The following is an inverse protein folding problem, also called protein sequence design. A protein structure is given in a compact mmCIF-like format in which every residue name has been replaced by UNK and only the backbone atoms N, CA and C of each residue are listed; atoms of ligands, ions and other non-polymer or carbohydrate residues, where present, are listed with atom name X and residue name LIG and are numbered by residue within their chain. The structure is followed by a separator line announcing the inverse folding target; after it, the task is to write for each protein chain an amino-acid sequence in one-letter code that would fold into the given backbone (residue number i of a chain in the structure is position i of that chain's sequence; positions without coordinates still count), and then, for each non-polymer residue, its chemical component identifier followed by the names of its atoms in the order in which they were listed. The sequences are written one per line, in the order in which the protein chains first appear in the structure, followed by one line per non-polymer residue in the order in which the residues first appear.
data_IF_388448363525
#
_entry.id   IF_388448363525
#
_cell.length_a   1.000
_cell.length_b   1.000
_cell.length_c   1.000
_cell.angle_alpha   90.00
_cell.angle_beta   90.00
_cell.angle_gamma   90.00
#
_symmetry.space_group_name_H-M   'P 1'
#
loop_
_entity.id
_entity.type
_entity.pdbx_description
1 polymer ?
#
# COMPACT_ATOMS: atom_id res chain seq x y z
N UNK A 1 -21.29 25.78 16.81
CA UNK A 1 -22.42 24.87 15.99
C UNK A 1 -22.36 23.69 16.53
N UNK A 2 -23.66 23.33 16.88
CA UNK A 2 -23.45 21.47 17.28
C UNK A 2 -23.36 20.71 16.22
N UNK A 3 -22.59 19.59 16.07
CA UNK A 3 -22.78 18.61 15.35
C UNK A 3 -24.17 17.93 15.77
N UNK A 4 -25.01 17.78 14.21
CA UNK A 4 -26.28 17.38 14.07
C UNK A 4 -25.71 15.67 14.28
N UNK A 5 -26.19 15.05 15.01
CA UNK A 5 -25.68 13.41 15.21
C UNK A 5 -27.30 12.80 14.70
N UNK A 6 -26.75 11.91 14.02
CA UNK A 6 -27.76 10.75 14.05
C UNK A 6 -27.19 9.43 15.00
N UNK A 7 -28.24 9.03 15.94
CA UNK A 7 -27.09 7.95 17.11
C UNK A 7 -28.61 6.81 17.04
N UNK A 8 -28.47 5.64 17.24
CA UNK A 8 -29.03 4.67 17.33
C UNK A 8 -28.90 3.87 18.73
N UNK A 9 -29.74 3.41 19.29
CA UNK A 9 -29.86 2.67 20.80
C UNK A 9 -28.53 1.96 20.68
N UNK A 10 -27.94 1.80 20.29
CA UNK A 10 -26.62 0.72 20.09
C UNK A 10 -25.60 1.76 19.67
N UNK A 11 -25.79 3.16 19.86
CA UNK A 11 -24.81 4.47 19.32
C UNK A 11 -23.70 4.08 18.67
N UNK A 12 -24.18 3.50 17.46
CA UNK A 12 -23.93 3.75 15.83
C UNK A 12 -24.09 5.15 15.88
N UNK A 13 -23.32 6.02 15.20
CA UNK A 13 -23.63 7.29 14.76
C UNK A 13 -23.23 7.96 13.42
N UNK A 14 -23.77 8.49 12.94
CA UNK A 14 -23.80 9.48 11.82
C UNK A 14 -23.15 10.94 12.84
N UNK A 15 -22.53 11.52 12.01
CA UNK A 15 -22.02 12.95 12.55
C UNK A 15 -22.08 13.95 11.48
N UNK A 16 -23.07 14.95 11.51
CA UNK A 16 -22.39 15.82 10.77
C UNK A 16 -22.27 17.50 11.35
N UNK A 17 -20.81 17.71 11.01
CA UNK A 17 -20.24 18.83 11.27
C UNK A 17 -19.60 19.74 10.55
N UNK A 18 -20.62 20.95 10.80
CA UNK A 18 -20.50 21.78 10.32
C UNK A 18 -19.25 22.96 10.13
N UNK A 19 -18.63 23.05 11.15
CA UNK A 19 -17.39 23.45 11.36
C UNK A 19 -16.37 23.31 10.87
N UNK A 20 -16.07 21.79 10.44
CA UNK A 20 -15.55 21.24 9.36
C UNK A 20 -15.73 21.29 8.29
N UNK A 21 -17.46 21.55 7.84
CA UNK A 21 -18.15 20.67 6.23
C UNK A 21 -17.88 19.41 6.24
N UNK A 22 -17.80 18.32 7.18
CA UNK A 22 -17.63 17.09 7.38
C UNK A 22 -18.71 16.24 7.71
N UNK A 23 -18.95 14.65 7.39
CA UNK A 23 -19.43 13.54 7.56
C UNK A 23 -19.01 12.28 7.97
N UNK A 24 -19.04 11.95 9.44
CA UNK A 24 -18.24 11.00 10.04
C UNK A 24 -19.16 9.97 10.32
N UNK A 25 -19.45 8.54 9.43
CA UNK A 25 -20.00 7.30 10.09
C UNK A 25 -19.01 6.71 11.30
N UNK A 26 -19.92 6.46 12.13
CA UNK A 26 -18.92 5.87 13.39
C UNK A 26 -19.71 4.22 14.23
N UNK A 27 -19.11 3.81 14.61
CA UNK A 27 -19.56 2.71 15.64
C UNK A 27 -18.79 2.59 17.09
N UNK A 28 -19.54 2.15 18.06
CA UNK A 28 -18.89 2.54 19.12
C UNK A 28 -17.44 1.85 19.63
N UNK A 29 -17.43 1.08 18.80
CA UNK A 29 -16.10 0.04 19.40
C UNK A 29 -14.86 0.89 18.67
N UNK A 30 -15.27 2.05 17.67
CA UNK A 30 -14.07 2.52 17.08
C UNK A 30 -13.87 2.45 15.53
N UNK A 31 -14.57 1.80 14.67
CA UNK A 31 -14.57 1.86 13.43
C UNK A 31 -15.27 3.19 12.81
N UNK A 32 -14.60 3.67 11.90
CA UNK A 32 -15.03 5.07 11.44
C UNK A 32 -14.45 5.52 9.89
N UNK A 33 -15.84 6.18 9.25
CA UNK A 33 -15.34 6.73 7.85
C UNK A 33 -15.80 8.02 7.73
N UNK A 34 -15.02 9.00 7.53
CA UNK A 34 -15.02 10.49 7.32
C UNK A 34 -14.90 10.91 6.23
N UNK A 35 -15.59 12.08 5.69
CA UNK A 35 -15.57 12.79 4.24
C UNK A 35 -15.38 13.96 4.50
N UNK A 36 -14.69 14.78 4.56
CA UNK A 36 -13.88 16.11 5.49
C UNK A 36 -13.48 16.96 4.15
N UNK A 37 -14.65 17.78 3.63
CA UNK A 37 -13.78 19.17 2.87
C UNK A 37 -12.79 20.32 3.60
N UNK A 38 -12.96 20.59 4.61
CA UNK A 38 -11.52 21.74 5.44
C UNK A 38 -10.56 20.57 5.38
N UNK A 39 -10.28 19.08 5.31
CA UNK A 39 -9.39 18.55 5.11
C UNK A 39 -8.95 18.39 3.80
N UNK A 40 -9.96 18.00 2.94
CA UNK A 40 -9.90 17.83 2.27
C UNK A 40 -9.73 16.03 1.48
N UNK A 41 -10.13 15.27 2.12
CA UNK A 41 -10.25 13.97 2.55
C UNK A 41 -11.16 13.13 2.75
N UNK A 42 -10.72 11.62 2.18
CA UNK A 42 -11.93 10.81 2.34
C UNK A 42 -11.04 9.98 3.23
N UNK A 43 -11.22 9.12 4.15
CA UNK A 43 -10.63 8.70 5.67
C UNK A 43 -11.54 7.55 6.09
N UNK A 44 -11.23 5.77 5.58
CA UNK A 44 -11.39 4.32 6.51
C UNK A 44 -10.28 4.45 7.46
N UNK A 45 -11.15 4.23 8.89
CA UNK A 45 -10.10 3.38 9.86
C UNK A 45 -11.03 2.38 10.79
N UNK A 46 -9.89 2.05 11.34
CA UNK A 46 -10.29 0.53 12.13
C UNK A 46 -9.67 0.92 13.79
N UNK A 47 -10.26 0.16 14.10
CA UNK A 47 -9.71 0.25 16.36
C UNK A 47 -8.55 -0.24 16.09
N UNK A 48 -7.57 -1.11 14.99
CA UNK A 48 -6.55 -1.82 14.71
C UNK A 48 -5.53 -1.11 14.25
N UNK A 49 -5.87 0.47 14.22
CA UNK A 49 -4.68 1.07 13.29
C UNK A 49 -4.79 0.74 12.10
N UNK A 50 -5.92 0.43 11.08
CA UNK A 50 -5.49 -0.27 9.79
C UNK A 50 -6.25 1.72 9.19
N UNK A 51 -6.05 1.82 8.18
CA UNK A 51 -6.28 3.08 7.46
C UNK A 51 -6.61 2.84 5.93
N UNK A 52 -7.41 3.63 5.10
CA UNK A 52 -7.58 3.63 4.04
C UNK A 52 -7.42 5.27 3.59
N UNK A 53 -6.79 6.49 3.36
CA UNK A 53 -6.90 7.68 3.13
C UNK A 53 -6.60 8.07 1.57
N UNK A 54 -7.55 9.06 1.38
CA UNK A 54 -7.53 9.47 -0.36
C UNK A 54 -7.35 11.54 0.45
N UNK A 55 -6.38 11.81 -0.48
CA UNK A 55 -6.43 13.28 -0.13
C UNK A 55 -5.21 13.93 -1.24
N UNK A 56 -5.01 15.10 -1.27
CA UNK A 56 -4.05 16.27 -2.30
C UNK A 56 -3.25 15.07 -2.33
N UNK A 57 -2.17 14.35 -2.01
CA UNK A 57 -0.89 13.76 -1.86
C UNK A 57 -1.30 12.34 -2.82
N UNK A 58 -2.95 11.88 -2.90
CA UNK A 58 -3.31 10.68 -3.28
C UNK A 58 -3.59 9.53 -2.38
N UNK A 59 -3.76 8.52 -2.59
CA UNK A 59 -4.27 7.20 -1.92
C UNK A 59 -3.00 6.42 -1.04
N UNK A 60 -3.60 6.44 0.15
CA UNK A 60 -2.65 5.81 1.57
C UNK A 60 -3.61 4.36 1.75
N UNK A 61 -2.62 3.04 2.54
CA UNK A 61 -3.30 2.11 2.68
C UNK A 61 -2.12 2.04 3.36
N UNK A 62 -2.83 1.97 4.59
CA UNK A 62 -1.86 1.80 6.12
C UNK A 62 -2.56 0.50 6.81
N UNK A 63 -1.75 -0.36 7.35
CA UNK A 63 -1.75 -1.73 8.53
C UNK A 63 -1.28 -2.10 9.49
N UNK A 64 -1.48 -1.91 10.39
CA UNK A 64 -0.47 -2.13 11.76
C UNK A 64 0.37 -3.96 11.87
N UNK A 65 -0.61 -4.78 11.11
CA UNK A 65 -0.12 -5.74 10.75
C UNK A 65 0.08 -6.45 9.45
N UNK A 66 -0.77 -7.16 8.97
CA UNK A 66 -0.61 -7.85 7.36
C UNK A 66 -1.20 -7.16 6.82
N UNK A 67 -0.99 -6.98 5.54
CA UNK A 67 -1.53 -6.96 3.77
C UNK A 67 -1.95 -7.95 3.26
N UNK A 68 -2.54 -8.22 2.94
CA UNK A 68 -2.77 -9.30 1.94
C UNK A 68 -3.35 -9.26 0.98
N UNK A 69 -2.79 -9.14 -0.42
CA UNK A 69 -3.73 -8.81 -1.67
C UNK A 69 -3.34 -10.32 -2.36
N UNK A 70 -4.79 -10.81 -3.35
CA UNK A 70 -4.76 -12.22 -3.73
C UNK A 70 -5.44 -11.63 -4.73
N UNK A 71 -5.88 -12.21 -6.13
CA UNK A 71 -6.68 -12.79 -7.17
C UNK A 71 -5.74 -13.09 -8.36
N UNK A 72 -6.75 -13.39 -9.39
CA UNK A 72 -6.40 -14.30 -10.34
C UNK A 72 -5.36 -13.20 -11.30
N UNK A 73 -5.35 -12.38 -11.46
CA UNK A 73 -4.73 -11.48 -11.69
C UNK A 73 -4.48 -9.75 -11.52
N UNK A 74 -3.12 -9.50 -11.09
CA UNK A 74 -3.15 -8.30 -10.60
C UNK A 74 -1.95 -7.68 -11.40
N UNK A 75 -2.30 -5.97 -11.96
CA UNK A 75 -1.73 -5.23 -12.45
C UNK A 75 -1.39 -4.02 -12.07
N UNK A 76 0.08 -3.41 -11.81
CA UNK A 76 0.64 -2.58 -11.19
C UNK A 76 1.55 -1.89 -12.00
N UNK A 77 0.83 -0.49 -12.24
CA UNK A 77 1.59 0.11 -13.12
C UNK A 77 2.03 1.70 -12.68
N UNK A 78 3.12 2.22 -12.53
CA UNK A 78 3.49 3.33 -12.27
C UNK A 78 4.29 4.35 -13.63
N UNK A 79 3.98 5.90 -13.66
CA UNK A 79 4.21 6.31 -14.87
C UNK A 79 6.02 7.12 -14.86
N UNK A 80 5.82 7.39 -13.40
CA UNK A 80 7.28 8.00 -12.50
C UNK A 80 7.77 6.95 -11.78
N UNK A 81 7.59 6.20 -10.93
CA UNK A 81 8.42 5.58 -10.30
C UNK A 81 7.56 4.07 -9.53
N UNK A 82 8.40 3.40 -9.42
CA UNK A 82 7.84 2.19 -8.40
C UNK A 82 8.57 1.70 -7.35
N UNK A 83 8.52 2.03 -6.09
CA UNK A 83 9.72 1.60 -4.85
C UNK A 83 8.91 -0.08 -4.08
N UNK A 84 10.22 -1.24 -4.44
CA UNK A 84 9.20 -2.05 -3.36
C UNK A 84 10.77 -1.82 -2.28
N UNK A 85 10.24 -1.89 -1.04
CA UNK A 85 10.89 -2.42 0.02
C UNK A 85 10.05 -3.23 1.48
N UNK A 86 11.63 -3.87 2.04
CA UNK A 86 11.54 -4.43 3.02
C UNK A 86 12.41 -4.60 3.83
N UNK A 87 11.78 -4.71 4.95
CA UNK A 87 13.15 -4.79 6.00
C UNK A 87 13.90 -5.74 6.27
N UNK A 88 12.86 -6.97 5.85
CA UNK A 88 13.64 -8.16 6.33
C UNK A 88 13.98 -9.01 5.04
N UNK A 89 12.92 -9.00 4.06
CA UNK A 89 12.68 -10.43 2.90
C UNK A 89 11.75 -9.93 1.63
N UNK A 90 12.15 -9.72 0.42
CA UNK A 90 11.00 -9.78 -0.69
C UNK A 90 11.11 -11.18 -1.38
N UNK A 91 10.27 -11.80 -1.44
CA UNK A 91 10.45 -13.33 -1.87
C UNK A 91 9.17 -13.31 -3.12
N UNK A 92 10.06 -13.61 -4.21
CA UNK A 92 9.07 -13.44 -5.62
C UNK A 92 9.45 -15.30 -6.23
N UNK A 93 8.21 -15.84 -6.52
CA UNK A 93 7.79 -17.16 -6.93
C UNK A 93 6.83 -16.99 -7.97
N UNK A 94 7.15 -17.51 -9.46
CA UNK A 94 6.72 -17.96 -10.57
C UNK A 94 7.42 -19.23 -10.90
N UNK A 95 5.87 -19.54 -11.64
CA UNK A 95 6.43 -20.49 -12.97
C UNK A 95 7.88 -19.66 -14.21
N UNK A 96 7.29 -18.50 -13.96
CA UNK A 96 7.94 -18.00 -14.91
C UNK A 96 8.57 -16.42 -14.21
N UNK A 97 9.67 -15.48 -14.37
CA UNK A 97 9.80 -14.14 -13.71
C UNK A 97 10.59 -13.55 -15.21
N UNK A 98 10.15 -12.27 -15.81
CA UNK A 98 10.47 -11.72 -17.01
C UNK A 98 10.32 -9.84 -15.89
N UNK A 99 12.62 -9.81 -15.99
CA UNK A 99 12.52 -8.40 -15.53
C UNK A 99 13.06 -7.79 -16.79
N UNK A 100 13.26 -6.59 -17.19
CA UNK A 100 13.23 -5.63 -18.28
C UNK A 100 13.63 -4.48 -17.31
N UNK A 101 14.83 -4.03 -18.05
CA UNK A 101 15.02 -2.27 -18.05
C UNK A 101 15.81 -1.93 -19.16
N UNK A 102 15.58 -1.00 -19.63
CA UNK A 102 15.61 -0.08 -20.78
C UNK A 102 17.00 0.84 -20.75
N UNK A 103 17.17 1.13 -19.31
CA UNK A 103 18.96 2.32 -19.14
C UNK A 103 19.73 1.74 -18.30
N UNK A 104 19.29 1.12 -17.05
CA UNK A 104 19.87 0.26 -16.01
C UNK A 104 19.18 -0.64 -15.20
N UNK A 105 19.93 -2.05 -15.30
CA UNK A 105 19.98 -3.23 -14.21
C UNK A 105 20.10 -3.25 -12.94
N UNK A 106 19.89 -2.84 -11.62
CA UNK A 106 20.94 -3.29 -11.13
C UNK A 106 20.54 -4.00 -9.66
N UNK A 107 21.29 -4.79 -9.11
CA UNK A 107 20.97 -5.79 -8.36
C UNK A 107 22.30 -6.23 -7.47
N UNK A 108 21.90 -5.68 -6.05
CA UNK A 108 22.97 -5.81 -5.22
C UNK A 108 22.47 -6.60 -3.99
N UNK A 109 24.04 -7.28 -3.82
CA UNK A 109 23.67 -7.63 -1.78
C UNK A 109 25.04 -7.61 -1.42
N UNK A 110 24.64 -6.76 -0.18
CA UNK A 110 26.22 -6.04 0.49
C UNK A 110 26.67 -7.27 1.02
N UNK A 111 26.16 -7.81 1.48
CA UNK A 111 27.07 -9.02 2.03
C UNK A 111 27.35 -10.47 1.42
N UNK A 112 26.31 -10.81 0.08
CA UNK A 112 26.26 -11.95 -0.33
C UNK A 112 25.39 -11.57 -1.76
N UNK A 113 25.57 -11.98 -2.75
CA UNK A 113 24.34 -12.53 -3.87
C UNK A 113 25.12 -13.74 -4.66
N UNK A 114 23.43 -14.54 -5.06
CA UNK A 114 23.75 -15.58 -5.67
C UNK A 114 22.71 -15.59 -7.19
N UNK A 115 23.52 -16.33 -8.10
CA UNK A 115 22.64 -16.69 -9.19
C UNK A 115 23.02 -18.36 -9.64
N UNK A 116 21.75 -19.07 -9.23
CA UNK A 116 22.12 -20.43 -9.44
C UNK A 116 20.73 -21.03 -10.00
N UNK A 117 21.02 -22.26 -10.94
CA UNK A 117 20.03 -22.95 -12.07
C UNK A 117 20.69 -24.13 -11.91
N UNK A 118 19.55 -25.41 -11.93
CA UNK A 118 19.61 -26.56 -11.91
C UNK A 118 20.62 -27.06 -13.42
N UNK A 119 20.05 -26.38 -14.48
CA UNK A 119 20.39 -27.19 -15.54
C UNK A 119 21.19 -25.79 -16.47
N UNK A 120 21.00 -24.84 -16.39
CA UNK A 120 21.82 -23.76 -16.93
C UNK A 120 21.57 -22.08 -16.82
N UNK A 121 22.68 -21.66 -15.62
CA UNK A 121 23.06 -20.38 -15.64
C UNK A 121 23.52 -19.15 -16.91
N UNK A 122 23.15 -19.00 -18.03
CA UNK A 122 23.28 -17.86 -18.67
C UNK A 122 23.54 -16.34 -18.01
N UNK A 123 24.66 -15.90 -18.11
CA UNK A 123 25.18 -14.41 -17.88
C UNK A 123 26.19 -13.85 -19.45
N UNK A 124 25.44 -13.04 -19.80
CA UNK A 124 25.84 -12.49 -20.75
C UNK A 124 26.23 -10.75 -20.79
N UNK A 125 26.94 -10.40 -21.61
CA UNK A 125 27.51 -8.86 -21.70
C UNK A 125 28.88 -8.67 -21.99
N UNK A 126 29.00 -7.41 -22.49
CA UNK A 126 30.52 -6.82 -23.53
C UNK A 126 31.99 -7.21 -22.62
N UNK A 127 31.25 -6.76 -21.03
CA UNK A 127 32.16 -7.24 -20.34
C UNK A 127 31.99 -7.99 -19.12
N UNK A 128 31.91 -9.43 -18.25
CA UNK A 128 31.24 -9.71 -17.21
C UNK A 128 32.90 -9.91 -16.19
N UNK A 129 32.63 -9.00 -15.13
CA UNK A 129 33.65 -9.66 -13.76
C UNK A 129 33.48 -10.59 -13.36
N UNK A 130 34.29 -11.19 -12.92
CA UNK A 130 34.09 -12.15 -11.71
C UNK A 130 34.94 -12.16 -10.90
N UNK A 131 35.36 -11.98 -9.62
CA UNK A 131 36.34 -11.85 -8.51
C UNK A 131 36.18 -12.40 -7.57
#
# INVERSE_FOLDING_TARGET
MNPHDIVTENQLKITFDEASNSIIISTPCGNSIELNDSLKCVKLSDVYNNSISLNSEGIQIHSSKNVHISGIEIKLDAQTNLDLKASNDINSEALNINQAAFSQFKAQGSASAELSSSIQTTVKGAIVNIN
#
